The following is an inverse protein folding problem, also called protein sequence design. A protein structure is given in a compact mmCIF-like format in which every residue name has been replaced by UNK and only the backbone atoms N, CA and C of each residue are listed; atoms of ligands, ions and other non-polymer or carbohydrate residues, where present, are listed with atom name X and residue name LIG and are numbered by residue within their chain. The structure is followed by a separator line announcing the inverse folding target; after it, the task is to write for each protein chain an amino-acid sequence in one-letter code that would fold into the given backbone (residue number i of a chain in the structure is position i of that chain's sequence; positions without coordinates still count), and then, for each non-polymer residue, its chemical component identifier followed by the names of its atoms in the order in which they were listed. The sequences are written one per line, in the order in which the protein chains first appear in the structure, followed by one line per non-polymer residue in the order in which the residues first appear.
data_IF_128805710943
#
_entry.id   IF_128805710943
#
_cell.length_a   1.000
_cell.length_b   1.000
_cell.length_c   1.000
_cell.angle_alpha   90.00
_cell.angle_beta   90.00
_cell.angle_gamma   90.00
#
_symmetry.space_group_name_H-M   'P 1'
#
loop_
_entity.id
_entity.type
_entity.pdbx_description
1 polymer ?
#
# COMPACT_ATOMS: atom_id res chain seq x y z
N UNK A 1 -3.60 17.47 -4.46
CA UNK A 1 -4.36 16.38 -3.52
C UNK A 1 -5.54 16.42 -3.87
N UNK A 2 -6.11 15.51 -4.37
CA UNK A 2 -7.84 15.90 -4.32
C UNK A 2 -8.51 15.36 -3.56
N UNK A 3 -9.69 15.47 -2.73
CA UNK A 3 -10.05 15.34 -1.31
C UNK A 3 -10.59 13.69 -1.81
N UNK A 4 -10.38 13.12 -3.37
CA UNK A 4 -10.94 11.80 -2.76
C UNK A 4 -9.61 11.33 -3.28
N UNK A 5 -8.38 11.47 -3.24
CA UNK A 5 -7.18 10.49 -3.20
C UNK A 5 -6.92 10.14 -1.69
N UNK A 6 -7.28 11.73 -0.81
CA UNK A 6 -6.79 11.49 0.68
C UNK A 6 -8.33 10.56 1.15
N UNK A 7 -9.19 10.45 0.50
CA UNK A 7 -10.29 9.53 1.15
C UNK A 7 -9.98 8.15 0.79
N UNK A 8 -9.46 7.72 -0.53
CA UNK A 8 -8.91 6.60 -0.21
C UNK A 8 -7.75 5.88 0.12
N UNK A 9 -6.71 7.32 0.62
CA UNK A 9 -5.52 6.85 1.54
C UNK A 9 -6.25 6.15 2.88
N UNK A 10 -7.18 7.20 3.39
CA UNK A 10 -7.74 7.02 4.69
C UNK A 10 -8.24 5.46 4.94
N UNK A 11 -9.04 5.26 4.14
CA UNK A 11 -9.56 4.21 4.01
C UNK A 11 -8.58 2.57 3.61
N UNK A 12 -8.00 2.92 3.13
CA UNK A 12 -6.09 1.77 2.57
C UNK A 12 -5.68 1.40 4.00
N UNK A 13 -5.63 2.93 4.66
CA UNK A 13 -4.78 2.62 5.96
C UNK A 13 -5.91 2.15 7.12
N UNK A 14 -7.24 2.70 7.26
CA UNK A 14 -8.07 1.43 8.14
C UNK A 14 -8.49 -0.42 7.93
N UNK A 15 -7.97 -0.28 6.63
CA UNK A 15 -7.78 -1.77 5.93
C UNK A 15 -6.62 -2.40 6.43
N UNK A 16 -5.45 -1.45 6.49
CA UNK A 16 -3.98 -1.92 7.09
C UNK A 16 -3.74 -2.06 8.61
N UNK A 17 -4.30 -1.01 9.42
CA UNK A 17 -4.86 -1.52 10.71
C UNK A 17 -5.63 -2.16 11.47
N UNK A 18 -6.36 -3.03 10.44
CA UNK A 18 -7.56 -4.01 11.13
C UNK A 18 -8.89 -3.49 11.16
N UNK A 19 -9.26 -2.45 10.73
CA UNK A 19 -10.18 -1.56 11.01
C UNK A 19 -11.20 -2.25 10.46
N UNK A 20 -11.08 -2.56 9.31
CA UNK A 20 -12.13 -3.01 8.37
C UNK A 20 -11.11 -4.41 7.31
N UNK A 21 -12.39 -4.83 6.87
CA UNK A 21 -11.76 -6.49 6.25
C UNK A 21 -11.26 -6.17 4.83
N UNK A 22 -10.85 -6.94 4.26
CA UNK A 22 -10.38 -7.07 2.94
C UNK A 22 -11.79 -6.87 1.91
N UNK A 23 -12.67 -7.23 2.28
CA UNK A 23 -13.98 -7.37 1.43
C UNK A 23 -14.33 -5.95 1.63
N UNK A 24 -14.49 -5.14 2.54
CA UNK A 24 -15.10 -4.27 2.66
C UNK A 24 -14.14 -2.50 1.75
N UNK A 25 -13.17 -2.92 2.07
CA UNK A 25 -12.08 -2.20 1.31
C UNK A 25 -11.91 -2.03 -0.41
N UNK A 26 -12.25 -3.38 -0.86
CA UNK A 26 -12.48 -3.84 -1.74
C UNK A 26 -13.63 -3.41 -2.76
N UNK A 27 -14.81 -3.28 -1.27
CA UNK A 27 -16.25 -2.54 -1.63
C UNK A 27 -15.86 -0.67 -2.01
N UNK A 28 -15.78 -0.09 -1.24
CA UNK A 28 -15.27 0.53 -0.71
C UNK A 28 -14.30 1.37 -1.98
N UNK A 29 -13.21 1.24 -2.14
CA UNK A 29 -11.99 1.55 -2.65
C UNK A 29 -11.98 0.95 -4.65
N UNK A 30 -13.08 -0.43 -4.45
CA UNK A 30 -12.72 -1.49 -5.73
C UNK A 30 -11.55 -2.21 -6.25
N UNK A 31 -11.69 -3.43 -6.35
CA UNK A 31 -11.04 -4.60 -6.58
C UNK A 31 -9.19 -4.15 -7.57
N UNK A 32 -9.44 -3.58 -8.36
CA UNK A 32 -8.86 -2.85 -9.57
C UNK A 32 -7.70 -2.05 -8.77
N UNK A 33 -8.06 -0.96 -7.76
CA UNK A 33 -7.29 -0.17 -6.84
C UNK A 33 -6.48 -0.59 -5.93
N UNK A 34 -7.41 -1.64 -5.11
CA UNK A 34 -6.82 -2.58 -3.88
C UNK A 34 -5.31 -2.89 -4.67
N UNK A 35 -5.63 -4.00 -5.85
CA UNK A 35 -4.61 -5.05 -6.42
C UNK A 35 -3.49 -3.68 -6.75
N UNK A 36 -4.03 -2.82 -7.43
CA UNK A 36 -2.84 -1.55 -8.01
C UNK A 36 -2.33 -1.29 -6.74
N UNK A 37 -2.15 -0.66 -5.55
CA UNK A 37 -2.07 0.15 -4.46
C UNK A 37 -1.09 -1.42 -3.59
N UNK A 38 -1.76 -2.74 -3.39
CA UNK A 38 -0.65 -3.52 -3.33
C UNK A 38 0.31 -4.06 -4.01
N UNK A 39 -0.02 -3.92 -5.03
CA UNK A 39 1.54 -3.48 -6.37
C UNK A 39 1.97 -2.54 -6.19
N UNK A 40 2.09 -1.63 -5.94
CA UNK A 40 2.99 -0.10 -5.69
C UNK A 40 3.54 -0.44 -4.61
N UNK A 41 3.05 -1.10 -3.25
CA UNK A 41 3.47 -1.55 -1.23
C UNK A 41 4.66 -2.50 -2.31
N UNK A 42 4.41 -3.34 -3.23
CA UNK A 42 5.64 -4.54 -3.23
C UNK A 42 6.65 -4.30 -3.97
N UNK A 43 6.12 -3.15 -4.84
CA UNK A 43 7.28 -2.60 -5.95
C UNK A 43 8.09 -1.71 -5.00
N UNK A 44 7.42 -0.75 -4.48
CA UNK A 44 8.72 -0.21 -3.35
C UNK A 44 8.81 -0.84 -2.25
N UNK A 45 8.48 -1.63 -1.45
CA UNK A 45 9.38 -2.70 -0.14
C UNK A 45 10.35 -3.29 -1.03
N UNK A 46 10.36 -4.26 -2.14
CA UNK A 46 11.25 -4.76 -3.14
C UNK A 46 12.76 -3.22 -3.20
N UNK A 47 11.94 -2.06 -3.89
CA UNK A 47 12.88 -1.48 -4.33
C UNK A 47 13.53 -1.08 -2.70
N UNK A 48 13.30 -0.89 -1.77
CA UNK A 48 13.64 -0.57 -0.63
C UNK A 48 14.81 -1.28 0.59
N UNK A 49 14.43 -3.11 -0.10
CA UNK A 49 15.09 -3.67 0.46
C UNK A 49 16.43 -4.07 -0.48
N UNK A 50 16.32 -3.70 -2.07
CA UNK A 50 17.56 -3.51 -2.82
C UNK A 50 18.25 -2.24 -2.34
N UNK A 51 17.94 -1.37 -2.12
CA UNK A 51 18.66 -0.21 -1.80
C UNK A 51 19.67 -0.40 -0.42
N UNK A 52 18.99 -0.89 0.62
CA UNK A 52 19.69 -0.82 1.89
C UNK A 52 20.69 -1.96 1.81
N UNK A 53 20.28 -3.56 0.71
CA UNK A 53 21.12 -4.54 1.08
C UNK A 53 22.29 -3.80 0.02
N UNK A 54 22.34 -2.47 -0.73
CA UNK A 54 23.84 -2.43 -0.78
C UNK A 54 24.97 -1.52 0.17
N UNK A 55 23.97 -0.56 1.13
CA UNK A 55 24.35 -0.54 2.73
C UNK A 55 24.77 -1.21 3.57
N UNK A 56 24.60 -2.41 3.87
CA UNK A 56 24.82 -3.33 4.20
C UNK A 56 26.02 -4.48 4.28
N UNK A 57 26.20 -4.56 2.70
CA UNK A 57 26.91 -5.36 2.03
C UNK A 57 28.64 -4.78 2.10
N UNK A 58 28.74 -3.90 3.04
CA UNK A 58 30.23 -3.68 3.50
C UNK A 58 30.50 -3.44 4.84
N UNK A 59 31.13 -5.02 5.03
CA UNK A 59 31.62 -5.22 6.12
C UNK A 59 33.32 -6.02 5.38
#
# INVERSE_FOLDING_TARGET
MDDADAEKIKIYEQYRDGEITETEVRELLGDDVVDSIEKEVEAFEAAMKRDTSVFLSNE
#
